data_IF_343076036154
#
_entry.id   IF_343076036154
#
_cell.length_a   1.000
_cell.length_b   1.000
_cell.length_c   1.000
_cell.angle_alpha   90.00
_cell.angle_beta   90.00
_cell.angle_gamma   90.00
#
_symmetry.space_group_name_H-M   'P 1'
#
loop_
_entity.id
_entity.type
_entity.pdbx_description
1 polymer ?
#
# COMPACT_ATOMS: atom_id res chain seq x y z
N UNK A 1 -46.76 19.13 36.09
CA UNK A 1 -45.53 18.62 37.06
C UNK A 1 -44.80 17.33 36.02
N UNK A 2 -43.33 17.50 35.77
CA UNK A 2 -42.63 16.82 35.87
C UNK A 2 -42.50 15.10 36.32
N UNK A 3 -42.29 14.58 34.86
CA UNK A 3 -41.30 14.11 34.42
C UNK A 3 -41.62 12.86 33.27
N UNK A 4 -40.47 12.91 32.44
CA UNK A 4 -39.52 12.04 31.54
C UNK A 4 -39.88 10.18 31.79
N UNK A 5 -39.72 9.75 30.78
CA UNK A 5 -37.86 9.83 30.18
C UNK A 5 -38.24 8.90 29.20
N UNK A 6 -37.50 9.18 27.72
CA UNK A 6 -37.57 9.08 26.46
C UNK A 6 -37.21 7.18 26.52
N UNK A 7 -37.99 6.56 25.00
CA UNK A 7 -37.27 5.89 23.89
C UNK A 7 -35.76 5.88 24.07
N UNK A 8 -34.89 5.38 24.70
CA UNK A 8 -33.61 5.18 23.68
C UNK A 8 -33.54 4.26 22.65
N UNK A 9 -33.20 4.44 21.81
CA UNK A 9 -33.35 4.02 20.14
C UNK A 9 -31.82 3.77 20.51
N UNK A 10 -31.21 2.75 20.96
CA UNK A 10 -30.25 2.25 20.89
C UNK A 10 -29.59 2.10 18.85
N UNK A 11 -28.39 3.25 18.19
CA UNK A 11 -28.60 3.59 16.82
C UNK A 11 -27.25 2.37 16.42
N UNK A 12 -27.44 1.04 16.19
CA UNK A 12 -26.32 0.27 15.82
C UNK A 12 -25.22 1.04 14.81
N UNK A 13 -24.24 1.70 15.12
CA UNK A 13 -22.83 1.95 14.79
C UNK A 13 -22.59 1.19 13.46
N UNK A 14 -22.97 0.43 12.27
CA UNK A 14 -22.35 -0.43 11.43
C UNK A 14 -20.98 0.42 11.33
N UNK A 15 -19.78 -0.11 12.10
CA UNK A 15 -18.09 0.21 11.69
C UNK A 15 -18.20 -0.74 10.58
N UNK A 16 -18.03 0.01 9.29
CA UNK A 16 -17.36 -1.01 8.35
C UNK A 16 -16.07 -0.74 8.88
N UNK A 17 -15.23 -2.18 8.88
CA UNK A 17 -13.94 -2.30 8.96
C UNK A 17 -13.00 -1.82 7.84
N UNK A 18 -12.62 -0.29 7.75
CA UNK A 18 -11.94 -0.36 6.20
C UNK A 18 -10.91 -0.91 6.53
N UNK A 19 -10.55 -1.74 5.44
CA UNK A 19 -9.57 -2.36 4.74
C UNK A 19 -8.02 -1.34 4.24
N UNK A 20 -7.17 -1.31 5.15
CA UNK A 20 -5.53 -0.53 4.87
C UNK A 20 -5.57 -0.32 3.47
N UNK A 21 -5.67 0.73 2.80
CA UNK A 21 -5.25 1.00 1.33
C UNK A 21 -3.79 1.19 1.28
N UNK A 22 -3.74 1.10 -0.15
CA UNK A 22 -2.47 1.33 -0.19
C UNK A 22 -1.43 2.93 0.05
N UNK A 23 -2.61 3.41 -0.31
CA UNK A 23 -2.02 5.13 -0.12
C UNK A 23 -2.37 5.44 1.26
N UNK A 24 -3.20 5.07 2.47
CA UNK A 24 -3.14 4.98 3.86
C UNK A 24 -1.97 4.61 4.35
N UNK A 25 -1.44 3.47 3.66
CA UNK A 25 -0.34 2.58 4.09
C UNK A 25 1.07 3.41 3.96
N UNK A 26 1.00 3.87 2.66
CA UNK A 26 2.27 4.70 2.39
C UNK A 26 2.04 6.44 3.27
N UNK A 27 0.88 6.88 3.68
CA UNK A 27 0.88 8.17 3.64
C UNK A 27 1.27 7.94 5.44
N UNK A 28 0.79 6.49 6.55
CA UNK A 28 1.39 6.13 7.44
C UNK A 28 2.54 6.01 7.64
N UNK A 29 3.54 5.82 6.51
CA UNK A 29 4.64 5.41 6.63
C UNK A 29 4.85 4.08 6.95
N UNK A 30 4.22 2.95 6.83
CA UNK A 30 3.96 1.61 6.87
C UNK A 30 4.69 0.91 5.84
N UNK A 31 5.02 1.52 4.81
CA UNK A 31 5.30 0.89 3.26
C UNK A 31 6.22 1.62 2.45
N UNK A 32 6.95 1.46 1.85
CA UNK A 32 7.56 2.19 0.89
C UNK A 32 8.04 1.05 -0.21
N UNK A 33 8.13 2.46 -1.29
CA UNK A 33 8.10 1.54 -2.80
C UNK A 33 9.83 1.48 -2.99
N UNK A 34 9.99 0.36 -3.60
CA UNK A 34 11.32 -0.43 -3.98
C UNK A 34 11.53 0.35 -5.77
N UNK A 35 13.16 0.30 -5.74
CA UNK A 35 13.77 -0.29 -7.29
C UNK A 35 13.13 -1.34 -8.29
N UNK A 36 12.87 -2.43 -7.62
CA UNK A 36 12.37 -3.70 -8.19
C UNK A 36 10.96 -3.62 -8.60
N UNK A 37 10.62 -2.72 -8.21
CA UNK A 37 8.76 -2.51 -8.85
C UNK A 37 8.17 -2.68 -7.57
N UNK A 38 8.62 -3.05 -6.59
CA UNK A 38 8.04 -4.14 -5.56
C UNK A 38 7.60 -3.13 -4.19
N UNK A 39 6.29 -3.02 -3.64
CA UNK A 39 6.29 -2.69 -2.39
C UNK A 39 7.15 -3.45 -0.84
N UNK A 40 8.13 -2.85 0.21
CA UNK A 40 8.41 -3.37 1.04
C UNK A 40 7.93 -3.00 2.03
N UNK A 41 7.46 -3.89 3.68
CA UNK A 41 7.17 -3.24 4.85
C UNK A 41 8.49 -2.23 5.57
N UNK A 42 7.60 -1.36 5.66
CA UNK A 42 8.91 -0.05 6.68
C UNK A 42 8.38 -0.87 8.43
N UNK A 43 7.12 -0.91 8.44
CA UNK A 43 6.31 -1.67 9.53
C UNK A 43 5.79 -3.22 9.15
N UNK A 44 5.95 -3.81 10.46
CA UNK A 44 6.08 -5.21 10.09
C UNK A 44 4.78 -5.86 11.44
N UNK A 45 3.66 -5.12 11.54
CA UNK A 45 2.35 -6.06 11.71
C UNK A 45 1.59 -6.39 10.82
N UNK A 46 0.54 -7.32 11.00
CA UNK A 46 -0.01 -8.21 10.27
C UNK A 46 -0.76 -7.25 9.09
N UNK A 47 -1.19 -6.59 9.00
CA UNK A 47 -2.02 -5.77 8.66
C UNK A 47 -1.67 -4.76 7.28
N UNK A 48 -0.08 -4.05 7.98
CA UNK A 48 0.68 -4.00 6.94
C UNK A 48 1.38 -5.04 5.48
N UNK A 49 1.95 -6.08 6.57
CA UNK A 49 2.31 -7.42 6.13
C UNK A 49 1.40 -7.99 4.82
N UNK A 50 0.12 -8.04 5.25
CA UNK A 50 -1.06 -8.61 4.14
C UNK A 50 -1.42 -7.88 3.04
N UNK A 51 -1.14 -6.38 3.47
CA UNK A 51 -1.29 -5.77 2.24
C UNK A 51 -0.49 -5.48 1.35
N UNK A 52 1.10 -5.53 1.63
CA UNK A 52 1.98 -5.67 1.29
C UNK A 52 2.38 -7.10 0.20
N UNK A 53 1.59 -8.32 0.67
CA UNK A 53 1.22 -9.77 0.00
C UNK A 53 0.48 -9.45 -1.19
N UNK A 54 -0.57 -9.00 -1.09
CA UNK A 54 -1.82 -8.52 -1.93
C UNK A 54 -1.42 -7.75 -2.91
N UNK A 55 -0.58 -6.65 -2.77
CA UNK A 55 -0.17 -5.75 -4.09
C UNK A 55 0.67 -5.94 -4.26
N UNK A 56 1.72 -6.64 -4.05
CA UNK A 56 3.04 -7.28 -4.46
C UNK A 56 2.44 -8.78 -5.41
N UNK A 57 1.43 -9.31 -5.22
CA UNK A 57 1.13 -10.90 -6.01
C UNK A 57 0.36 -9.49 -7.05
N UNK A 58 -0.47 -9.24 -7.16
CA UNK A 58 -1.24 -8.13 -8.41
C UNK A 58 -0.37 -7.56 -9.40
N UNK A 59 0.92 -6.90 -8.61
CA UNK A 59 2.11 -6.53 -9.29
C UNK A 59 2.68 -7.40 -9.91
N UNK A 60 2.90 -8.43 -9.35
CA UNK A 60 3.36 -9.41 -10.17
C UNK A 60 2.68 -9.79 -11.05
N UNK A 61 1.56 -10.35 -11.25
CA UNK A 61 0.85 -10.58 -12.24
C UNK A 61 0.53 -10.03 -13.50
N UNK A 62 0.24 -8.27 -13.33
CA UNK A 62 0.08 -7.24 -13.97
C UNK A 62 1.32 -6.88 -14.86
N UNK A 63 3.17 -7.31 -14.31
CA UNK A 63 4.06 -7.47 -14.61
C UNK A 63 4.42 -8.58 -15.97
N UNK A 64 4.15 -9.34 -15.72
CA UNK A 64 4.05 -10.49 -16.71
C UNK A 64 3.31 -10.64 -17.82
N UNK A 65 2.02 -9.74 -17.68
CA UNK A 65 1.18 -9.80 -18.47
C UNK A 65 1.89 -8.75 -19.41
N UNK A 66 2.30 -7.75 -19.14
CA UNK A 66 3.25 -6.08 -19.61
C UNK A 66 4.24 -7.13 -20.79
N UNK A 67 4.81 -7.90 -19.53
CA UNK A 67 6.25 -8.57 -20.29
C UNK A 67 6.30 -9.33 -21.34
N UNK A 68 5.18 -10.24 -21.12
CA UNK A 68 4.35 -11.47 -22.05
C UNK A 68 4.36 -10.17 -23.46
N UNK A 69 3.64 -9.50 -23.33
CA UNK A 69 2.64 -8.09 -24.50
C UNK A 69 4.00 -7.62 -24.95
N UNK A 70 4.84 -7.29 -24.44
CA UNK A 70 5.86 -6.71 -25.22
C UNK A 70 7.00 -7.37 -25.38
N UNK A 71 7.16 -9.16 -24.77
CA UNK A 71 8.41 -9.73 -25.28
C UNK A 71 9.13 -9.22 -24.55
N UNK A 72 9.48 -8.54 -22.88
CA UNK A 72 10.40 -8.04 -22.36
C UNK A 72 10.87 -9.06 -21.43
N UNK A 73 11.40 -9.35 -20.70
CA UNK A 73 12.25 -10.08 -19.53
C UNK A 73 11.09 -9.03 -18.00
N UNK A 74 10.60 -9.82 -17.30
CA UNK A 74 9.40 -9.19 -16.33
C UNK A 74 10.23 -8.78 -14.92
N UNK A 75 11.69 -9.27 -14.72
CA UNK A 75 12.40 -8.34 -14.42
C UNK A 75 12.51 -6.56 -14.88
N UNK A 76 12.81 -6.44 -16.03
CA UNK A 76 13.27 -5.44 -16.52
C UNK A 76 11.76 -4.13 -16.26
N UNK A 77 10.75 -5.08 -16.70
CA UNK A 77 8.79 -4.29 -16.55
C UNK A 77 9.57 -4.14 -15.12
N UNK A 78 9.09 -4.94 -13.97
CA UNK A 78 9.23 -4.47 -12.46
C UNK A 78 10.10 -3.24 -12.10
N UNK A 79 11.25 -3.35 -12.74
CA UNK A 79 12.28 -2.65 -12.43
C UNK A 79 11.96 -0.98 -13.17
N UNK A 80 11.86 -0.85 -14.46
CA UNK A 80 11.06 0.35 -14.60
C UNK A 80 9.73 1.24 -14.24
N UNK A 81 8.69 -0.14 -13.93
CA UNK A 81 7.81 0.39 -12.67
C UNK A 81 7.90 1.09 -11.71
N UNK A 82 9.54 0.59 -11.06
CA UNK A 82 9.83 0.76 -9.49
C UNK A 82 10.79 1.95 -9.69
N UNK A 83 11.22 1.96 -10.99
CA UNK A 83 11.91 3.80 -11.28
C UNK A 83 10.73 4.59 -11.02
N UNK A 84 9.59 4.48 -12.06
CA UNK A 84 8.27 5.35 -12.00
C UNK A 84 7.77 5.81 -10.68
N UNK A 85 7.59 4.44 -9.53
CA UNK A 85 7.11 4.72 -8.63
C UNK A 85 7.96 5.65 -7.75
N UNK A 86 8.53 4.91 -7.33
CA UNK A 86 10.13 6.00 -6.37
C UNK A 86 10.17 6.98 -7.14
N UNK A 87 9.93 7.45 -8.12
CA UNK A 87 10.16 9.07 -8.72
C UNK A 87 8.62 9.43 -8.82
N UNK A 88 8.25 9.16 -8.73
CA UNK A 88 6.31 9.48 -8.43
C UNK A 88 6.06 9.55 -6.93
N UNK A 89 6.80 8.85 -6.01
CA UNK A 89 6.70 8.72 -4.71
C UNK A 89 6.30 10.59 -4.06
N UNK A 90 5.74 10.55 -2.83
CA UNK A 90 4.92 12.18 -2.86
C UNK A 90 5.81 12.57 -1.38
N UNK A 91 5.98 14.08 -1.40
CA UNK A 91 6.81 14.40 0.03
C UNK A 91 6.45 13.00 1.00
N UNK A 92 7.14 12.93 1.84
CA UNK A 92 6.73 12.08 3.33
C UNK A 92 6.38 10.40 2.94
N UNK A 93 6.20 10.10 1.55
CA UNK A 93 5.80 8.84 1.43
C UNK A 93 7.88 8.12 1.44
N UNK A 94 7.72 6.41 1.92
CA UNK A 94 9.30 5.91 1.84
C UNK A 94 9.38 5.64 0.36
N UNK A 95 10.61 5.24 0.41
CA UNK A 95 11.51 5.02 -0.82
C UNK A 95 12.77 4.12 -0.56
N UNK A 96 12.84 3.04 -1.10
CA UNK A 96 13.92 2.12 -0.30
C UNK A 96 15.07 2.60 -1.42
N UNK A 97 16.43 3.48 -1.05
CA UNK A 97 17.48 3.75 -1.93
C UNK A 97 17.98 2.35 -1.99
N UNK A 98 19.25 2.42 -3.30
CA UNK A 98 20.07 1.51 -3.71
C UNK A 98 21.10 0.51 -2.68
N UNK A 99 21.17 1.44 -1.59
CA UNK A 99 21.83 1.10 -0.27
C UNK A 99 21.07 0.40 0.23
N UNK A 100 20.31 -0.23 0.17
CA UNK A 100 19.06 -0.53 1.05
C UNK A 100 18.16 -0.06 2.28
N UNK A 101 18.62 1.42 2.43
CA UNK A 101 18.24 2.40 3.11
C UNK A 101 17.13 2.78 2.87
N UNK A 102 16.09 3.13 3.90
CA UNK A 102 14.89 3.98 3.45
C UNK A 102 15.14 5.49 3.30
N UNK A 103 14.60 6.49 2.53
CA UNK A 103 14.51 7.51 2.77
C UNK A 103 12.94 7.89 2.50
N UNK A 104 12.81 9.17 3.35
CA UNK A 104 11.88 9.51 3.09
C UNK A 104 11.14 10.84 2.15
N UNK A 105 10.90 10.74 1.72
CA UNK A 105 11.00 11.52 0.20
C UNK A 105 10.45 12.97 0.45
#
# INVERSE_FOLDING_TARGET
MKRFALMLLALGMNVHAATLTLNDARAQGRVGETLSGYLAPVQHDAETLALVNRINAARTESYQQLADSNNLPVDEVAKMAGQKLVARAQPGEYVKGINGKWLKK
#
